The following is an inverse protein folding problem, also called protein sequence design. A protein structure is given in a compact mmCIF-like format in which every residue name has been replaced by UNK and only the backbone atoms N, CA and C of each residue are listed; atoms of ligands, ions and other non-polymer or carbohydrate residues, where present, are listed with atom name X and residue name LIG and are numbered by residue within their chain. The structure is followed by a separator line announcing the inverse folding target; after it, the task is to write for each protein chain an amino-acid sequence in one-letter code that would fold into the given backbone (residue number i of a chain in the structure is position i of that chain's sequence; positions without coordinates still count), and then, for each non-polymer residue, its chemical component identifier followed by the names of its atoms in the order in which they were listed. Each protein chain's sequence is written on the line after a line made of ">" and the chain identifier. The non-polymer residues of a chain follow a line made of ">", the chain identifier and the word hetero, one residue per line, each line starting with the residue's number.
data_IF_499636897770
#
_entry.id   IF_499636897770
#
_cell.length_a   1.000
_cell.length_b   1.000
_cell.length_c   1.000
_cell.angle_alpha   90.00
_cell.angle_beta   90.00
_cell.angle_gamma   90.00
#
_symmetry.space_group_name_H-M   'P 1'
#
loop_
_entity.id
_entity.type
_entity.pdbx_description
1 polymer ?
#
# COMPACT_ATOMS: atom_id res chain seq x y z
N UNK A 1 -9.18 11.10 -21.40
CA UNK A 1 -8.24 11.39 -20.28
C UNK A 1 -8.20 10.14 -19.30
N UNK A 2 -6.59 9.30 -19.40
CA UNK A 2 -7.03 7.91 -18.81
C UNK A 2 -5.34 8.51 -17.49
N UNK A 3 -6.12 8.44 -16.06
CA UNK A 3 -4.97 9.11 -15.49
C UNK A 3 -4.86 7.63 -14.36
N UNK A 4 -3.89 7.55 -13.53
CA UNK A 4 -3.18 6.69 -12.75
C UNK A 4 -4.78 5.56 -12.06
N UNK A 5 -4.79 4.63 -11.56
CA UNK A 5 -5.34 3.79 -11.25
C UNK A 5 -5.19 3.90 -9.71
N UNK A 6 -6.51 4.52 -8.91
CA UNK A 6 -6.83 4.50 -7.54
C UNK A 6 -6.86 2.96 -6.82
N UNK A 7 -5.98 2.88 -5.92
CA UNK A 7 -6.54 1.74 -4.75
C UNK A 7 -6.61 2.42 -3.62
N UNK A 8 -7.77 1.92 -2.86
CA UNK A 8 -7.71 1.60 -1.35
C UNK A 8 -7.67 0.28 -1.14
N UNK A 9 -6.85 0.12 0.28
CA UNK A 9 -6.66 -0.90 0.46
C UNK A 9 -6.60 -0.64 2.38
N UNK A 10 -8.14 -1.69 2.78
CA UNK A 10 -8.39 -1.51 4.12
C UNK A 10 -8.31 -2.59 4.76
N UNK A 11 -7.26 -2.76 6.08
CA UNK A 11 -7.08 -3.62 6.54
C UNK A 11 -6.75 -3.15 7.62
N UNK A 12 -7.62 -3.80 8.78
CA UNK A 12 -7.10 -3.18 10.47
C UNK A 12 -6.70 -4.38 11.14
N UNK A 13 -5.94 -4.73 12.35
CA UNK A 13 -5.69 -5.87 12.89
C UNK A 13 -4.88 -6.74 12.36
N UNK A 14 -5.50 -8.11 12.83
CA UNK A 14 -4.31 -9.25 12.14
C UNK A 14 -4.75 -9.69 10.47
N UNK A 15 -6.06 -9.34 10.32
CA UNK A 15 -6.21 -10.03 8.79
C UNK A 15 -6.07 -8.84 7.70
N UNK A 16 -5.30 -7.94 8.51
CA UNK A 16 -4.36 -7.15 7.26
C UNK A 16 -2.99 -7.73 6.82
N UNK A 17 -2.54 -8.61 7.66
CA UNK A 17 -1.05 -8.93 7.70
C UNK A 17 -0.72 -9.26 6.06
N UNK A 18 -1.11 -10.09 5.52
CA UNK A 18 -1.24 -10.32 4.12
C UNK A 18 -0.89 -8.82 3.37
N UNK A 19 -2.29 -8.00 3.21
CA UNK A 19 -1.84 -7.13 2.73
C UNK A 19 -1.11 -6.20 2.75
N UNK A 20 -0.36 -6.09 3.75
CA UNK A 20 0.65 -5.14 4.33
C UNK A 20 2.13 -5.89 3.74
N UNK A 21 2.35 -7.50 3.57
CA UNK A 21 3.28 -7.77 3.13
C UNK A 21 3.49 -8.11 1.31
N UNK A 22 1.80 -8.09 0.83
CA UNK A 22 2.01 -8.31 -0.65
C UNK A 22 1.77 -7.11 -1.66
N UNK A 23 1.36 -6.33 -0.88
CA UNK A 23 0.72 -5.14 -1.58
C UNK A 23 2.02 -4.11 -1.86
N UNK A 24 2.98 -3.93 -0.88
CA UNK A 24 4.42 -3.06 -1.20
C UNK A 24 4.85 -3.98 -2.53
N UNK A 25 4.77 -5.41 -3.17
CA UNK A 25 5.60 -5.78 -3.94
C UNK A 25 4.85 -5.55 -5.28
N UNK A 26 3.33 -5.48 -5.10
CA UNK A 26 2.18 -4.97 -5.99
C UNK A 26 2.95 -3.53 -6.79
N UNK A 27 2.62 -2.74 -5.96
CA UNK A 27 2.99 -1.04 -5.83
C UNK A 27 4.32 -1.45 -6.28
N UNK A 28 5.30 -1.95 -6.50
CA UNK A 28 6.72 -1.64 -7.08
C UNK A 28 6.59 -2.62 -8.59
N UNK A 29 5.96 -3.52 -8.69
CA UNK A 29 5.23 -3.89 -10.54
C UNK A 29 4.54 -3.12 -11.01
N UNK A 30 3.52 -2.06 -10.13
CA UNK A 30 2.59 -1.37 -11.01
C UNK A 30 3.24 -0.02 -11.18
N UNK A 31 4.36 0.53 -10.43
CA UNK A 31 5.32 1.74 -10.40
C UNK A 31 3.91 3.00 -10.66
N UNK A 32 4.03 3.70 -11.69
CA UNK A 32 3.72 5.10 -11.56
C UNK A 32 1.73 4.86 -12.02
N UNK A 33 1.54 3.80 -12.43
CA UNK A 33 -0.01 3.71 -13.37
C UNK A 33 -1.05 3.21 -12.09
N UNK A 34 -0.69 3.37 -10.82
CA UNK A 34 -1.42 3.40 -9.69
C UNK A 34 -1.10 4.44 -8.57
N UNK A 35 -1.74 4.39 -7.71
CA UNK A 35 -2.00 5.42 -6.72
C UNK A 35 -2.34 4.68 -5.65
N UNK A 36 -1.91 3.78 -4.54
CA UNK A 36 -2.59 3.25 -3.54
C UNK A 36 -2.24 4.05 -2.26
N UNK A 37 -3.74 4.23 -1.86
CA UNK A 37 -3.66 4.50 -0.46
C UNK A 37 -4.58 3.48 0.52
N UNK A 38 -3.13 3.21 1.33
CA UNK A 38 -3.33 2.09 2.77
C UNK A 38 -3.47 2.35 4.08
N UNK A 39 -4.71 1.66 4.51
CA UNK A 39 -5.29 1.88 6.06
C UNK A 39 -4.67 0.53 6.48
N UNK A 40 -3.76 0.65 7.36
CA UNK A 40 -3.09 -0.18 7.92
C UNK A 40 -3.42 -0.47 9.57
N UNK A 41 -3.96 -1.17 10.28
CA UNK A 41 -3.73 -1.67 11.85
C UNK A 41 -2.30 -0.74 12.67
N UNK A 42 -2.61 0.00 13.53
CA UNK A 42 -1.56 0.82 14.47
C UNK A 42 -0.24 -0.12 14.65
N UNK A 43 -0.19 -1.06 15.16
CA UNK A 43 0.84 -2.31 15.05
C UNK A 43 1.63 -2.37 13.92
N UNK A 44 1.09 -2.02 12.66
CA UNK A 44 2.25 -2.61 11.54
C UNK A 44 2.29 -1.51 10.63
N UNK A 45 1.77 -0.15 10.67
CA UNK A 45 1.80 1.20 10.37
C UNK A 45 3.36 1.42 9.70
N UNK A 46 4.35 1.66 10.87
CA UNK A 46 5.53 1.66 10.32
C UNK A 46 6.23 0.43 9.44
N UNK A 47 5.93 -0.55 10.11
CA UNK A 47 6.44 -1.52 9.18
C UNK A 47 5.60 -1.89 7.18
N UNK A 48 4.71 -0.94 7.30
CA UNK A 48 3.86 -1.24 5.86
C UNK A 48 4.60 0.05 5.37
N UNK A 49 4.70 1.49 5.80
CA UNK A 49 5.35 2.59 5.71
C UNK A 49 7.09 2.03 4.99
N UNK A 50 8.09 1.65 5.77
CA UNK A 50 9.43 0.95 5.32
C UNK A 50 9.06 0.18 4.20
N UNK A 51 8.35 -1.07 4.63
CA UNK A 51 7.81 -1.80 2.82
C UNK A 51 7.44 -1.07 1.86
N UNK A 52 6.39 -0.11 1.99
CA UNK A 52 6.31 0.94 0.86
C UNK A 52 7.62 2.01 0.03
N UNK A 53 8.87 1.98 1.22
CA UNK A 53 9.79 3.10 0.60
C UNK A 53 10.29 2.59 -0.11
N UNK A 54 10.51 3.85 -1.53
CA UNK A 54 11.21 3.35 -2.45
C UNK A 54 10.08 2.77 -3.65
N UNK A 55 9.02 2.50 -3.42
CA UNK A 55 8.02 1.88 -4.57
C UNK A 55 6.60 2.93 -4.30
N UNK A 56 6.79 3.06 -5.63
CA UNK A 56 5.46 4.28 -6.64
C UNK A 56 5.23 4.59 -6.32
N UNK A 57 3.93 5.53 -6.04
CA UNK A 57 3.20 6.64 -5.75
C UNK A 57 2.12 6.32 -5.13
N UNK A 58 1.80 5.94 -3.18
CA UNK A 58 1.35 5.82 -2.52
C UNK A 58 1.37 6.17 -0.87
N UNK A 59 0.26 6.36 -0.25
CA UNK A 59 -0.09 6.82 1.17
C UNK A 59 -0.58 6.05 1.84
N UNK A 60 -0.05 5.90 2.77
CA UNK A 60 -0.31 5.04 4.06
C UNK A 60 -0.74 5.78 5.52
N UNK A 61 -2.12 5.06 6.00
CA UNK A 61 -2.80 5.77 7.31
C UNK A 61 -2.61 4.25 8.48
#
# INVERSE_FOLDING_TARGET
>A
MKGPIRVLVVGGSQGARVLNQTLPQVAAKLGDTVTIWHQSGKGAQQTVEQAYAGRGNRSIR
#
